data_IF_783690305436
#
_entry.id   IF_783690305436
#
_cell.length_a   1.000
_cell.length_b   1.000
_cell.length_c   1.000
_cell.angle_alpha   90.00
_cell.angle_beta   90.00
_cell.angle_gamma   90.00
#
_symmetry.space_group_name_H-M   'P 1'
#
loop_
_entity.id
_entity.type
_entity.pdbx_description
1 polymer ?
#
# COMPACT_ATOMS: atom_id res chain seq x y z
N UNK A 1 5.71 5.76 -0.79
CA UNK A 1 5.58 6.45 0.32
C UNK A 1 4.94 7.45 0.62
N UNK A 2 4.62 8.06 -0.41
CA UNK A 2 4.23 9.90 -0.73
C UNK A 2 2.59 9.74 -0.25
N UNK A 3 1.62 8.83 -0.09
CA UNK A 3 0.63 8.75 -0.08
C UNK A 3 0.38 8.89 1.96
N UNK A 4 1.05 8.14 2.17
CA UNK A 4 1.92 7.91 3.55
C UNK A 4 1.95 8.84 4.45
N UNK A 5 2.97 9.89 4.15
CA UNK A 5 4.04 11.47 4.31
C UNK A 5 2.33 12.40 3.98
N UNK A 6 1.52 12.15 2.91
CA UNK A 6 0.21 13.00 2.80
C UNK A 6 -0.49 13.08 4.07
N UNK A 7 -1.17 11.44 4.15
CA UNK A 7 -1.90 11.40 5.48
C UNK A 7 -1.15 12.36 6.72
N UNK A 8 -0.10 11.99 7.02
CA UNK A 8 0.57 12.75 8.53
C UNK A 8 0.86 13.88 8.31
N UNK A 9 0.79 14.52 7.00
CA UNK A 9 0.32 15.99 6.89
C UNK A 9 -0.81 16.30 7.29
N UNK A 10 -1.74 16.03 6.59
CA UNK A 10 -3.09 16.17 7.07
C UNK A 10 -3.44 15.82 8.43
N UNK A 11 -2.97 14.56 8.94
CA UNK A 11 -3.64 14.47 10.02
C UNK A 11 -2.57 15.75 11.20
N UNK A 12 -1.75 16.28 10.79
CA UNK A 12 -1.77 17.47 11.78
C UNK A 12 -1.83 18.81 11.81
N UNK A 13 -3.23 19.33 10.68
CA UNK A 13 -4.22 20.21 10.37
C UNK A 13 -5.59 19.73 10.89
N UNK A 14 -5.59 18.39 10.84
CA UNK A 14 -7.41 17.92 11.42
C UNK A 14 -7.60 17.90 12.39
N UNK A 15 -8.44 18.56 12.91
CA UNK A 15 -9.38 19.09 13.74
C UNK A 15 -9.88 17.92 14.81
N UNK A 16 -10.13 17.24 14.47
CA UNK A 16 -10.70 15.88 14.78
C UNK A 16 -9.77 14.28 15.07
N UNK A 17 -8.24 14.54 14.58
CA UNK A 17 -7.07 13.69 14.38
C UNK A 17 -6.90 13.47 15.36
N UNK A 18 -6.41 14.04 17.04
CA UNK A 18 -5.89 13.59 17.93
C UNK A 18 -6.06 12.85 18.89
N UNK A 19 -5.51 11.89 19.21
CA UNK A 19 -5.88 10.49 19.87
C UNK A 19 -6.39 9.27 19.25
N UNK A 20 -6.55 9.28 17.99
CA UNK A 20 -7.48 8.60 17.02
C UNK A 20 -6.08 7.80 15.75
N UNK A 21 -6.74 6.59 15.74
CA UNK A 21 -5.48 5.52 14.87
C UNK A 21 -6.32 5.72 13.70
N UNK A 22 -5.50 5.68 12.64
CA UNK A 22 -5.73 5.28 11.27
C UNK A 22 -5.28 4.60 10.56
N UNK A 23 -5.93 4.12 9.77
CA UNK A 23 -5.45 2.75 8.40
C UNK A 23 -4.78 3.54 7.20
N UNK A 24 -3.61 3.57 6.84
CA UNK A 24 -3.77 3.93 5.32
C UNK A 24 -2.67 2.91 4.51
N UNK A 25 -3.41 2.66 3.86
CA UNK A 25 -3.25 1.97 2.98
C UNK A 25 -3.83 2.21 1.16
N UNK A 26 -3.89 1.19 0.43
CA UNK A 26 -4.17 1.29 -0.97
C UNK A 26 -6.01 0.92 -1.13
N UNK A 27 -6.40 0.44 0.35
CA UNK A 27 -7.83 0.00 0.09
C UNK A 27 -8.16 -1.15 -0.87
N UNK A 28 -7.23 -1.67 -1.25
CA UNK A 28 -7.44 -2.67 -2.14
C UNK A 28 -6.46 -4.02 -1.50
N UNK A 29 -6.14 -4.97 -2.40
CA UNK A 29 -5.21 -6.35 -2.12
C UNK A 29 -4.75 -6.61 -3.19
N UNK A 30 -3.25 -7.08 -3.63
CA UNK A 30 -2.74 -7.50 -3.88
C UNK A 30 -2.39 -8.79 -4.39
N UNK A 31 -2.27 -9.70 -5.26
CA UNK A 31 -1.87 -11.01 -4.92
C UNK A 31 0.04 -11.47 -5.43
N UNK A 32 0.49 -12.14 -4.87
CA UNK A 32 1.63 -12.68 -5.25
C UNK A 32 2.14 -12.29 -6.33
N UNK A 33 1.07 -12.96 -7.39
CA UNK A 33 1.51 -13.46 -9.05
C UNK A 33 1.43 -12.28 -9.64
N UNK A 34 0.48 -11.60 -8.96
CA UNK A 34 0.26 -9.68 -9.75
C UNK A 34 1.62 -9.13 -9.44
N UNK A 35 2.06 -9.17 -8.35
CA UNK A 35 2.91 -8.38 -7.87
C UNK A 35 4.29 -8.82 -8.93
N UNK A 36 5.12 -9.95 -8.83
CA UNK A 36 5.34 -10.57 -9.44
C UNK A 36 5.81 -9.90 -10.70
N UNK A 37 4.30 -10.20 -11.73
CA UNK A 37 4.13 -9.88 -13.24
C UNK A 37 4.05 -8.21 -12.92
N UNK A 38 3.86 -8.00 -12.55
CA UNK A 38 4.32 -6.27 -12.37
C UNK A 38 5.77 -5.53 -12.49
N UNK A 39 6.51 -6.75 -11.37
CA UNK A 39 7.85 -6.29 -11.51
C UNK A 39 8.45 -6.63 -12.53
N UNK A 40 8.00 -7.94 -13.09
CA UNK A 40 9.08 -8.14 -14.48
C UNK A 40 8.34 -7.64 -15.89
N UNK A 41 7.81 -6.52 -15.39
CA UNK A 41 7.70 -4.95 -16.74
C UNK A 41 8.52 -4.00 -16.32
N UNK A 42 9.23 -4.03 -15.49
CA UNK A 42 10.34 -3.34 -15.12
C UNK A 42 11.53 -3.67 -15.95
N UNK A 43 11.96 -2.69 -16.72
CA UNK A 43 13.17 -3.29 -17.41
C UNK A 43 14.44 -3.70 -16.83
N UNK A 44 15.13 -4.89 -17.42
CA UNK A 44 16.25 -5.29 -16.78
C UNK A 44 15.84 -6.18 -15.32
N UNK A 45 14.64 -6.56 -15.40
CA UNK A 45 13.92 -7.71 -13.86
C UNK A 45 14.00 -8.51 -14.41
N UNK A 46 14.58 -9.78 -14.46
CA UNK A 46 14.61 -11.03 -14.54
C UNK A 46 14.47 -11.81 -13.12
N UNK A 47 12.77 -12.45 -12.86
CA UNK A 47 12.66 -12.95 -11.52
C UNK A 47 12.07 -14.28 -12.15
N UNK A 48 12.98 -15.48 -11.52
CA UNK A 48 12.27 -16.76 -11.35
C UNK A 48 11.87 -16.95 -9.64
N UNK A 49 10.76 -17.12 -9.95
CA UNK A 49 9.66 -17.11 -8.61
C UNK A 49 9.85 -18.87 -8.16
N UNK A 50 10.56 -19.31 -7.03
CA UNK A 50 10.72 -20.25 -6.16
C UNK A 50 9.11 -19.84 -5.10
N UNK A 51 8.51 -21.03 -5.63
CA UNK A 51 7.22 -21.19 -4.78
C UNK A 51 7.49 -22.71 -3.30
N UNK A 52 6.93 -22.00 -2.55
CA UNK A 52 7.50 -22.95 -0.96
C UNK A 52 6.11 -22.80 -0.56
N UNK A 53 6.04 -23.99 0.50
CA UNK A 53 4.72 -24.27 1.60
C UNK A 53 4.74 -22.83 2.40
N UNK A 54 3.52 -22.54 2.41
CA UNK A 54 3.15 -21.28 3.60
C UNK A 54 3.59 -21.04 4.71
N UNK A 55 4.51 -20.38 5.77
CA UNK A 55 4.81 -20.82 6.74
C UNK A 55 3.33 -20.43 7.94
N UNK A 56 3.78 -21.34 8.79
CA UNK A 56 2.72 -21.52 9.92
C UNK A 56 2.51 -19.79 10.58
N UNK A 57 1.41 -19.27 10.35
CA UNK A 57 1.26 -17.86 11.01
C UNK A 57 1.50 -16.46 9.77
N UNK A 58 1.35 -17.49 8.53
CA UNK A 58 0.75 -16.57 6.98
C UNK A 58 -0.55 -15.91 6.97
N UNK A 59 -0.68 -14.52 6.73
CA UNK A 59 -1.43 -13.77 6.33
C UNK A 59 -1.91 -13.86 5.04
N UNK A 60 -2.51 -15.01 4.58
CA UNK A 60 -2.92 -14.76 2.84
C UNK A 60 -3.92 -13.65 2.40
N UNK A 61 -4.83 -12.93 3.42
CA UNK A 61 -5.42 -11.99 2.93
C UNK A 61 -5.33 -10.87 3.94
N UNK A 62 -4.11 -9.69 2.93
CA UNK A 62 -4.38 -8.59 3.64
C UNK A 62 -5.05 -7.40 3.18
N UNK A 63 -5.90 -6.93 3.61
CA UNK A 63 -6.83 -6.08 3.17
C UNK A 63 -7.08 -5.05 4.67
N UNK A 64 -7.11 -4.05 4.83
CA UNK A 64 -7.98 -3.15 5.78
C UNK A 64 -8.75 -1.82 5.35
N UNK A 65 -9.65 -1.51 5.92
CA UNK A 65 -10.51 -0.19 5.62
C UNK A 65 -9.98 0.67 6.24
N UNK A 66 -9.75 1.95 5.41
CA UNK A 66 -9.49 3.13 5.18
C UNK A 66 -10.34 4.29 5.32
N UNK A 67 -11.85 4.11 4.98
CA UNK A 67 -12.56 4.96 5.02
C UNK A 67 -12.49 6.04 6.03
N UNK A 68 -11.76 6.12 7.40
CA UNK A 68 -11.82 7.07 8.70
C UNK A 68 -10.88 7.95 8.20
N UNK A 69 -9.51 7.44 7.57
CA UNK A 69 -8.74 8.20 6.77
C UNK A 69 -9.47 9.14 5.72
N UNK A 70 -10.09 8.84 4.98
CA UNK A 70 -10.47 9.57 4.29
C UNK A 70 -11.85 10.93 4.98
N UNK A 71 -12.43 10.00 5.29
CA UNK A 71 -13.98 10.94 6.09
C UNK A 71 -13.05 11.92 7.25
N UNK A 72 -12.02 11.56 8.10
CA UNK A 72 -11.50 12.52 9.27
C UNK A 72 -10.17 13.59 8.59
N UNK A 73 -9.14 12.86 7.41
CA UNK A 73 -8.50 13.56 7.36
C UNK A 73 -8.83 13.96 5.94
N UNK A 74 -9.66 13.71 5.32
CA UNK A 74 -9.62 13.72 3.66
C UNK A 74 -8.69 13.42 2.73
N UNK A 75 -8.60 12.40 3.26
CA UNK A 75 -6.96 11.50 2.74
C UNK A 75 -7.42 10.65 1.71
N UNK A 76 -7.12 10.82 0.31
CA UNK A 76 -7.65 10.59 -0.97
C UNK A 76 -5.68 9.71 -1.70
N UNK A 77 -5.60 8.62 -1.91
CA UNK A 77 -4.90 8.12 -2.74
C UNK A 77 -4.25 8.54 -4.19
N UNK A 78 -3.37 8.83 -4.27
CA UNK A 78 -2.56 10.11 -5.13
C UNK A 78 -1.97 8.85 -6.25
N UNK A 79 -1.75 8.05 -5.63
CA UNK A 79 -0.69 7.25 -6.57
C UNK A 79 -1.22 5.73 -6.84
N UNK A 80 -1.30 4.91 -7.50
CA UNK A 80 -1.86 3.61 -7.56
C UNK A 80 -0.36 2.54 -6.90
N UNK A 81 -0.57 0.89 -6.83
CA UNK A 81 0.15 0.39 -6.55
C UNK A 81 1.34 0.49 -7.65
N UNK A 82 0.90 0.00 -8.72
CA UNK A 82 1.91 0.05 -9.72
C UNK A 82 2.75 1.28 -10.54
N UNK A 83 2.17 2.32 -9.75
CA UNK A 83 2.67 3.69 -10.12
C UNK A 83 3.97 3.61 -8.72
N UNK A 84 3.41 3.17 -7.77
CA UNK A 84 4.57 3.34 -6.64
C UNK A 84 5.65 2.46 -6.50
N UNK A 85 5.36 0.96 -7.13
CA UNK A 85 6.24 0.15 -7.41
C UNK A 85 7.47 0.47 -8.24
N UNK A 86 6.99 1.31 -9.60
CA UNK A 86 7.82 1.67 -11.01
C UNK A 86 8.84 2.55 -10.02
N UNK A 87 8.82 3.27 -9.30
CA UNK A 87 9.37 4.51 -8.63
C UNK A 87 9.88 3.87 -7.51
N UNK A 88 9.61 3.55 -7.22
CA UNK A 88 10.33 2.65 -5.70
C UNK A 88 11.67 1.65 -6.37
N UNK A 89 11.62 1.28 -7.34
CA UNK A 89 12.44 0.56 -8.09
C UNK A 89 14.00 0.93 -9.05
N UNK A 90 13.18 2.50 -9.39
CA UNK A 90 14.50 2.97 -10.11
C UNK A 90 15.13 4.37 -9.41
#
# INVERSE_FOLDING_TARGET
MEDVVQANIRAKDAKNAAGEVFNIAIGSSITLDRLIRVLQQIPGATIDPVYTDAYSGDVIHSRVDISKAEWVLGFRLEFTLEEGLKRTVQ
#
